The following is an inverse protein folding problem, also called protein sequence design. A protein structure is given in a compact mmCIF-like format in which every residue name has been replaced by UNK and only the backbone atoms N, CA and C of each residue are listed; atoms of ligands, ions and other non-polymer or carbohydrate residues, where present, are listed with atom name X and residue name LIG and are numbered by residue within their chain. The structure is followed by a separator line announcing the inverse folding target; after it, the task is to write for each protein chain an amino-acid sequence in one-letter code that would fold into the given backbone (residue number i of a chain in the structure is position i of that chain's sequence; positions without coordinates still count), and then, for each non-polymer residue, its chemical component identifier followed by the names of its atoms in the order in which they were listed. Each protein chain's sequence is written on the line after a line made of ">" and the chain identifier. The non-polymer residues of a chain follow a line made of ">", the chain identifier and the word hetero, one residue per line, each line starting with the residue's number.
data_IF_529523694895
#
_entry.id   IF_529523694895
#
_cell.length_a   1.000
_cell.length_b   1.000
_cell.length_c   1.000
_cell.angle_alpha   90.00
_cell.angle_beta   90.00
_cell.angle_gamma   90.00
#
_symmetry.space_group_name_H-M   'P 1'
#
loop_
_entity.id
_entity.type
_entity.pdbx_description
1 polymer ?
#
# COMPACT_ATOMS: atom_id res chain seq x y z
N UNK A 1 -27.74 0.90 21.17
CA UNK A 1 -27.11 2.24 21.77
C UNK A 1 -25.62 1.41 22.15
N UNK A 2 -24.75 2.14 21.10
CA UNK A 2 -23.60 2.16 21.60
C UNK A 2 -22.80 3.28 20.65
N UNK A 3 -22.70 4.67 22.02
CA UNK A 3 -22.14 5.62 21.72
C UNK A 3 -20.86 5.55 22.76
N UNK A 4 -20.00 4.42 22.52
CA UNK A 4 -18.70 4.74 23.20
C UNK A 4 -17.46 5.00 23.00
N UNK A 5 -17.36 5.96 23.31
CA UNK A 5 -16.09 7.27 22.46
C UNK A 5 -15.88 7.46 21.00
N UNK A 6 -16.15 8.60 20.49
CA UNK A 6 -15.87 8.55 19.33
C UNK A 6 -14.67 8.57 19.13
N UNK A 7 -13.78 7.48 18.70
CA UNK A 7 -11.82 7.39 18.14
C UNK A 7 -11.86 8.03 17.46
N UNK A 8 -11.84 9.08 17.17
CA UNK A 8 -11.44 9.84 15.53
C UNK A 8 -10.01 9.20 15.29
N UNK A 9 -9.66 8.80 14.31
CA UNK A 9 -8.94 8.13 13.71
C UNK A 9 -8.86 9.05 12.70
N UNK A 10 -7.46 9.41 12.79
CA UNK A 10 -6.77 10.52 11.93
C UNK A 10 -6.89 10.01 10.60
N UNK A 11 -6.62 11.28 9.33
CA UNK A 11 -6.65 9.99 8.25
C UNK A 11 -5.54 10.16 7.96
N UNK A 12 -5.14 8.61 7.16
CA UNK A 12 -3.81 8.22 6.56
C UNK A 12 -2.68 9.59 6.02
N UNK A 13 -3.10 10.35 5.18
CA UNK A 13 -2.54 11.80 4.72
C UNK A 13 -2.38 12.89 6.06
N UNK A 14 -2.61 12.46 7.00
CA UNK A 14 -2.10 12.76 7.96
C UNK A 14 -1.10 12.42 9.26
N UNK A 15 -0.72 11.24 8.42
CA UNK A 15 0.18 9.90 9.24
C UNK A 15 0.92 9.30 8.07
N UNK A 16 1.24 10.22 6.84
CA UNK A 16 2.41 9.46 5.82
C UNK A 16 3.41 8.74 6.69
N UNK A 17 4.42 8.98 7.46
CA UNK A 17 4.77 8.33 8.07
C UNK A 17 5.00 6.74 8.61
N UNK A 18 3.24 6.66 8.88
CA UNK A 18 3.02 5.42 9.11
C UNK A 18 2.87 3.87 7.42
N UNK A 19 2.81 4.89 6.25
CA UNK A 19 2.93 4.09 4.96
C UNK A 19 3.91 3.18 4.88
N UNK A 20 5.08 3.04 5.16
CA UNK A 20 5.82 2.23 5.05
C UNK A 20 5.79 0.90 6.14
N UNK A 21 5.30 1.35 7.18
CA UNK A 21 5.44 0.15 8.05
C UNK A 21 3.76 -0.39 7.76
N UNK A 22 2.98 -0.17 7.17
CA UNK A 22 1.71 -0.57 6.99
C UNK A 22 2.04 -1.00 5.50
N UNK A 23 2.54 -0.52 4.56
CA UNK A 23 2.51 -1.71 3.44
C UNK A 23 3.68 -2.78 3.54
N UNK A 24 4.64 -2.81 4.93
CA UNK A 24 5.99 -3.87 4.86
C UNK A 24 4.42 -5.06 5.52
N UNK A 25 3.36 -4.55 6.44
CA UNK A 25 2.54 -5.30 7.18
C UNK A 25 1.74 -6.09 6.45
N UNK A 26 1.41 -5.10 5.20
CA UNK A 26 0.26 -6.19 4.50
C UNK A 26 1.05 -6.96 3.53
N UNK A 27 2.34 -6.07 2.63
CA UNK A 27 3.30 -6.93 2.36
C UNK A 27 3.57 -8.58 2.83
N UNK A 28 4.00 -8.43 4.15
CA UNK A 28 4.22 -9.83 4.61
C UNK A 28 3.26 -10.77 4.92
N UNK A 29 1.86 -10.61 5.23
CA UNK A 29 0.57 -11.01 5.25
C UNK A 29 0.28 -11.34 4.06
N UNK A 30 0.01 -10.74 2.49
CA UNK A 30 -0.24 -11.39 1.61
C UNK A 30 0.53 -12.23 1.07
N UNK A 31 2.07 -12.00 0.99
CA UNK A 31 3.08 -12.97 0.73
C UNK A 31 2.55 -14.49 1.39
N UNK A 32 2.59 -14.83 2.81
CA UNK A 32 1.59 -15.80 3.19
C UNK A 32 -0.17 -16.58 2.43
N UNK A 33 -0.67 -15.34 2.37
CA UNK A 33 -2.08 -15.87 1.62
C UNK A 33 -2.14 -16.12 0.01
N UNK A 34 -0.86 -15.15 -0.41
CA UNK A 34 -0.96 -15.51 -2.02
C UNK A 34 -0.05 -16.43 -2.79
N UNK A 35 1.26 -16.87 -1.34
CA UNK A 35 2.32 -17.71 -1.90
C UNK A 35 3.38 -16.79 -2.53
N UNK A 36 3.37 -15.52 -2.80
CA UNK A 36 3.90 -14.86 -3.44
C UNK A 36 5.53 -14.34 -2.53
N UNK A 37 6.55 -13.83 -3.24
CA UNK A 37 7.59 -13.66 -2.25
C UNK A 37 8.23 -12.54 -2.25
N UNK A 38 7.42 -11.22 -2.77
CA UNK A 38 7.75 -9.88 -2.60
C UNK A 38 8.53 -9.58 -1.15
N UNK A 39 9.53 -8.71 -0.92
CA UNK A 39 10.37 -8.38 -0.11
C UNK A 39 10.17 -7.16 0.66
N UNK A 40 9.12 -5.95 0.03
CA UNK A 40 9.49 -4.45 0.12
C UNK A 40 8.71 -3.97 -1.62
N UNK A 41 8.89 -2.81 -1.52
CA UNK A 41 9.40 -1.90 -2.27
C UNK A 41 10.20 -1.28 -2.69
N UNK A 42 10.72 -0.54 -3.72
CA UNK A 42 11.58 0.50 -4.41
C UNK A 42 11.31 1.85 -3.62
N UNK A 43 12.40 2.56 -3.27
CA UNK A 43 12.44 3.33 -2.66
C UNK A 43 11.46 4.51 -3.72
N UNK A 44 11.47 4.37 -4.77
CA UNK A 44 10.61 5.06 -5.39
C UNK A 44 9.21 5.17 -5.30
N UNK A 45 8.68 3.61 -5.57
CA UNK A 45 7.72 3.07 -4.77
C UNK A 45 6.68 3.87 -3.38
N UNK A 46 7.94 3.23 -2.63
CA UNK A 46 7.69 3.89 -1.60
C UNK A 46 7.25 5.55 -1.46
N UNK A 47 8.16 6.63 -1.86
CA UNK A 47 7.82 7.73 -1.94
C UNK A 47 6.52 8.26 -2.84
N UNK A 48 5.77 7.24 -3.69
CA UNK A 48 5.02 7.53 -4.50
C UNK A 48 3.84 7.35 -3.63
N UNK A 49 3.91 6.35 -2.65
CA UNK A 49 2.77 5.38 -1.37
C UNK A 49 2.39 7.10 -0.68
N UNK A 50 3.91 7.40 -0.06
CA UNK A 50 3.61 8.20 0.46
C UNK A 50 3.23 9.66 0.49
N UNK A 51 3.68 10.32 -0.78
CA UNK A 51 3.01 11.04 -1.39
C UNK A 51 1.90 11.31 -1.73
N UNK A 52 1.19 10.19 -1.65
CA UNK A 52 -0.88 9.65 -2.45
C UNK A 52 -1.22 10.28 -1.26
N UNK A 53 -2.55 10.88 -1.11
CA UNK A 53 -3.62 11.52 -0.17
C UNK A 53 -4.39 10.36 0.32
N UNK A 54 -4.69 9.41 -0.61
CA UNK A 54 -5.63 8.00 0.04
C UNK A 54 -7.02 8.31 0.38
N UNK A 55 -7.85 8.98 -0.08
CA UNK A 55 -9.24 9.14 0.58
C UNK A 55 -9.66 8.39 1.07
N UNK A 56 -9.80 7.09 0.45
CA UNK A 56 -9.88 6.07 1.12
C UNK A 56 -8.97 5.26 2.44
N UNK A 57 -8.49 5.83 2.75
CA UNK A 57 -7.42 5.91 4.14
C UNK A 57 -6.79 4.36 4.06
N UNK A 58 -6.61 3.79 4.59
CA UNK A 58 -5.95 2.47 5.15
C UNK A 58 -6.43 1.58 4.58
N UNK A 59 -7.76 1.17 4.10
CA UNK A 59 -8.44 0.16 3.18
C UNK A 59 -8.25 0.43 1.92
N UNK A 60 -8.07 1.59 1.11
CA UNK A 60 -7.42 2.13 0.28
C UNK A 60 -5.66 1.42 -0.25
N UNK A 61 -4.92 1.99 0.82
CA UNK A 61 -3.49 1.85 0.63
C UNK A 61 -4.02 0.15 1.03
N UNK A 62 -3.94 -0.61 1.15
CA UNK A 62 -4.47 -2.21 1.68
C UNK A 62 -4.75 -2.84 0.26
N UNK A 63 -5.66 -2.53 -0.04
CA UNK A 63 -6.02 -2.74 -1.95
C UNK A 63 -5.37 -2.29 -2.47
N UNK A 64 -4.51 -1.54 -2.74
CA UNK A 64 -3.33 -1.16 -4.36
C UNK A 64 -2.03 -1.96 -3.34
N UNK A 65 -1.77 -2.42 -2.34
CA UNK A 65 -0.85 -3.27 -2.25
C UNK A 65 -1.09 -4.26 -2.27
N UNK A 66 -1.97 -5.30 -2.59
CA UNK A 66 -2.48 -6.47 -2.32
C UNK A 66 -2.83 -6.31 -3.82
N UNK A 67 -2.94 -5.57 -4.90
CA UNK A 67 -3.02 -5.68 -6.10
C UNK A 67 -1.96 -5.44 -6.68
N UNK A 68 -1.22 -4.75 -6.03
CA UNK A 68 0.53 -4.89 -6.92
C UNK A 68 0.70 -6.14 -6.31
N UNK A 69 1.11 -6.51 -5.39
CA UNK A 69 1.41 -8.32 -5.12
C UNK A 69 1.03 -9.42 -5.80
N UNK A 70 -0.17 -9.37 -6.07
CA UNK A 70 -0.89 -10.32 -6.82
C UNK A 70 -0.28 -10.36 -8.44
N UNK A 71 -0.16 -9.63 -9.00
CA UNK A 71 0.40 -9.27 -10.05
C UNK A 71 1.61 -9.08 -10.22
N UNK A 72 2.67 -9.20 -8.93
CA UNK A 72 3.94 -8.67 -8.89
C UNK A 72 4.76 -10.14 -9.60
N UNK A 73 5.65 -9.93 -10.50
CA UNK A 73 6.57 -11.02 -10.72
C UNK A 73 8.12 -10.74 -10.42
N UNK A 74 7.75 -9.46 -9.64
CA UNK A 74 10.04 -9.16 -9.30
C UNK A 74 9.50 -9.05 -7.56
N UNK A 75 11.08 -9.81 -7.05
CA UNK A 75 11.06 -9.48 -5.50
C UNK A 75 10.25 -7.71 -4.97
N UNK A 76 10.59 -6.77 -5.51
CA UNK A 76 10.47 -5.81 -5.64
C UNK A 76 9.35 -4.80 -5.83
N UNK A 77 8.18 -4.32 -5.39
CA UNK A 77 7.21 -3.56 -6.48
C UNK A 77 7.59 -2.45 -6.62
N UNK A 78 6.95 -1.81 -7.67
CA UNK A 78 7.84 -0.67 -8.57
C UNK A 78 6.42 0.14 -8.70
N UNK A 79 6.96 1.30 -9.27
CA UNK A 79 6.06 2.44 -9.55
C UNK A 79 4.12 1.76 -10.72
N UNK A 80 4.90 1.34 -11.56
CA UNK A 80 4.49 0.68 -12.62
C UNK A 80 3.25 -0.38 -12.07
N UNK A 81 3.50 -1.02 -10.84
CA UNK A 81 2.44 -1.87 -9.96
C UNK A 81 1.40 -1.24 -9.46
N UNK A 82 1.25 0.04 -9.13
CA UNK A 82 0.42 1.05 -8.86
C UNK A 82 0.13 1.98 -9.97
N UNK A 83 -0.67 1.60 -10.68
CA UNK A 83 -0.94 2.44 -12.48
C UNK A 83 -2.16 2.80 -12.36
N UNK A 84 -3.00 3.13 -11.02
CA UNK A 84 -3.84 4.26 -10.56
C UNK A 84 -3.09 5.43 -9.49
N UNK A 85 -1.87 5.19 -9.13
CA UNK A 85 -1.51 6.30 -8.38
C UNK A 85 0.04 6.52 -9.33
N UNK A 86 0.80 5.93 -9.88
CA UNK A 86 1.52 6.50 -10.75
C UNK A 86 1.08 6.91 -12.03
N UNK A 87 0.14 6.19 -12.15
CA UNK A 87 0.11 7.02 -14.05
C UNK A 87 0.81 6.13 -15.10
N UNK A 88 1.70 5.20 -14.40
CA UNK A 88 2.66 4.51 -15.13
C UNK A 88 2.09 3.56 -15.51
N UNK A 89 2.04 2.46 -17.00
CA UNK A 89 2.09 1.11 -17.35
C UNK A 89 2.63 0.23 -17.47
N UNK A 90 2.67 -0.99 -16.95
CA UNK A 90 3.86 -2.14 -16.72
C UNK A 90 5.06 -1.62 -17.95
N UNK A 91 6.01 -1.69 -17.93
CA UNK A 91 6.78 -2.03 -19.08
C UNK A 91 6.68 -3.08 -19.59
N UNK A 92 6.26 -3.12 -20.91
CA UNK A 92 6.57 -4.06 -21.66
C UNK A 92 7.99 -5.01 -21.87
#
# INVERSE_FOLDING_TARGET
>A
RLNVFPIEAPALRERREDIPALVEHFIARFNLEEGKRVIGCSPETLALLQGHDWPGNVRQLENAVYRALVLADSPLLQPHDFPSISGVAVPL
#
